data_IF_087642521181
#
_entry.id   IF_087642521181
#
_cell.length_a   1.000
_cell.length_b   1.000
_cell.length_c   1.000
_cell.angle_alpha   90.00
_cell.angle_beta   90.00
_cell.angle_gamma   90.00
#
_symmetry.space_group_name_H-M   'P 1'
#
loop_
_entity.id
_entity.type
_entity.pdbx_description
1 polymer ?
#
# COMPACT_ATOMS: atom_id res chain seq x y z
N UNK A 1 -11.44 -4.08 15.00
CA UNK A 1 -10.95 -3.43 13.52
C UNK A 1 -11.93 -1.72 13.19
N UNK A 2 -11.23 -0.84 12.82
CA UNK A 2 -12.29 0.25 12.27
C UNK A 2 -12.97 0.04 11.03
N UNK A 3 -14.25 -0.16 11.02
CA UNK A 3 -14.96 -0.83 9.52
C UNK A 3 -14.62 -0.02 8.40
N UNK A 4 -14.91 1.40 8.63
CA UNK A 4 -14.55 2.55 7.95
C UNK A 4 -13.19 2.36 7.19
N UNK A 5 -12.20 2.35 7.55
CA UNK A 5 -10.59 2.16 7.49
C UNK A 5 -10.23 1.28 6.60
N UNK A 6 -11.13 -0.12 6.76
CA UNK A 6 -11.28 -1.84 6.18
C UNK A 6 -11.31 -1.30 4.89
N UNK A 7 -12.60 -0.81 4.96
CA UNK A 7 -13.00 -1.02 3.37
C UNK A 7 -12.42 0.71 2.77
N UNK A 8 -11.37 1.36 3.82
CA UNK A 8 -11.29 2.60 2.67
C UNK A 8 -9.56 1.47 2.13
N UNK A 9 -9.12 0.69 3.00
CA UNK A 9 -8.19 0.07 2.69
C UNK A 9 -8.44 -0.36 1.32
N UNK A 10 -9.50 -1.40 0.77
CA UNK A 10 -10.11 -1.84 -0.39
C UNK A 10 -10.37 -1.26 -1.57
N UNK A 11 -10.52 0.08 -1.31
CA UNK A 11 -10.61 0.99 -2.24
C UNK A 11 -9.09 1.15 -2.65
N UNK A 12 -8.14 1.83 -1.79
CA UNK A 12 -7.39 2.24 -2.08
C UNK A 12 -6.65 1.15 -2.97
N UNK A 13 -6.37 -0.26 -2.74
CA UNK A 13 -5.84 -1.20 -3.14
C UNK A 13 -6.40 -1.23 -4.76
N UNK A 14 -7.81 -1.28 -4.80
CA UNK A 14 -8.50 -1.32 -6.40
C UNK A 14 -7.43 -0.07 -7.21
N UNK A 15 -7.67 1.15 -6.61
CA UNK A 15 -7.07 2.21 -7.28
C UNK A 15 -5.86 1.83 -7.83
N UNK A 16 -4.65 1.08 -7.06
CA UNK A 16 -3.49 0.76 -7.06
C UNK A 16 -3.49 -0.40 -8.19
N UNK A 17 -4.36 -1.18 -8.53
CA UNK A 17 -4.40 -2.11 -9.29
C UNK A 17 -5.11 -1.14 -10.73
N UNK A 18 -5.72 -0.43 -10.54
CA UNK A 18 -6.14 0.39 -11.97
C UNK A 18 -4.66 1.21 -12.56
N UNK A 19 -3.41 1.39 -11.65
CA UNK A 19 -2.83 2.48 -12.03
C UNK A 19 -1.68 1.70 -12.46
N UNK A 20 -1.29 0.34 -12.13
CA UNK A 20 -0.76 -0.25 -12.83
C UNK A 20 -1.01 -1.05 -14.35
N UNK A 21 -2.75 -1.28 -14.14
CA UNK A 21 -3.18 -1.88 -15.44
C UNK A 21 -3.06 -0.65 -16.46
N UNK A 22 -3.31 0.61 -16.52
CA UNK A 22 -3.37 1.74 -17.51
C UNK A 22 -2.43 2.09 -17.45
N UNK A 23 -1.33 2.55 -16.23
CA UNK A 23 -0.41 3.35 -16.62
C UNK A 23 0.49 2.69 -16.95
N UNK A 24 1.12 2.09 -15.88
CA UNK A 24 2.44 0.92 -15.94
C UNK A 24 2.70 -0.04 -17.20
N UNK A 25 1.73 -0.92 -17.13
CA UNK A 25 1.70 -1.39 -18.24
C UNK A 25 0.91 -1.20 -19.65
N UNK A 26 0.25 0.45 -19.30
CA UNK A 26 0.36 0.79 -21.07
C UNK A 26 -0.82 0.54 -21.72
N UNK A 27 -2.10 0.19 -20.67
CA UNK A 27 -3.09 -0.42 -21.69
C UNK A 27 -3.63 0.60 -22.37
N UNK A 28 -3.74 1.69 -21.87
CA UNK A 28 -3.99 2.92 -22.69
C UNK A 28 -5.73 3.20 -22.14
N UNK A 29 -6.51 3.97 -23.26
CA UNK A 29 -8.09 4.48 -22.84
C UNK A 29 -8.35 5.69 -22.16
N UNK A 30 -8.95 6.29 -22.43
CA UNK A 30 -9.78 7.24 -21.57
C UNK A 30 -9.22 6.94 -19.56
N UNK A 31 -9.47 6.09 -19.11
CA UNK A 31 -8.78 5.89 -17.78
C UNK A 31 -7.36 5.95 -17.34
N UNK A 32 -6.72 5.90 -18.54
CA UNK A 32 -4.92 6.86 -18.77
C UNK A 32 -4.91 7.48 -18.53
N UNK A 33 -6.17 8.88 -18.79
CA UNK A 33 -5.79 10.25 -18.79
C UNK A 33 -6.21 11.04 -17.75
N UNK A 34 -6.99 9.54 -16.82
CA UNK A 34 -7.55 10.57 -15.58
C UNK A 34 -6.23 10.75 -14.20
N UNK A 35 -6.32 12.09 -13.82
CA UNK A 35 -4.82 12.26 -13.02
C UNK A 35 -5.25 11.34 -11.64
N UNK A 36 -6.52 11.24 -11.37
CA UNK A 36 -6.79 9.91 -10.44
C UNK A 36 -5.97 8.52 -10.84
N UNK A 37 -6.11 8.14 -11.69
CA UNK A 37 -5.61 6.83 -11.82
C UNK A 37 -4.05 7.13 -12.58
N UNK A 38 -3.78 8.03 -12.88
CA UNK A 38 -2.10 8.24 -13.20
C UNK A 38 -1.17 8.69 -11.78
N UNK A 39 -1.88 8.71 -10.80
CA UNK A 39 -1.47 8.90 -9.23
C UNK A 39 -1.95 8.42 -8.37
N UNK A 40 -2.53 7.16 -8.88
CA UNK A 40 -3.06 5.88 -7.85
C UNK A 40 -1.97 5.59 -6.54
N UNK A 41 -0.74 5.41 -7.24
CA UNK A 41 0.35 4.72 -6.89
C UNK A 41 0.80 5.85 -5.50
N UNK A 42 0.04 6.90 -4.97
CA UNK A 42 0.11 7.71 -3.96
C UNK A 42 -0.88 6.86 -2.78
N UNK A 43 -1.68 6.33 -3.38
CA UNK A 43 -3.10 5.66 -2.19
C UNK A 43 -1.98 4.56 -1.12
N UNK A 44 -0.54 4.37 -1.84
CA UNK A 44 0.10 3.60 -0.85
C UNK A 44 0.82 4.45 0.24
N UNK A 45 0.85 5.89 0.13
CA UNK A 45 1.10 6.70 1.33
C UNK A 45 -0.70 6.89 2.60
N UNK A 46 -1.26 6.89 1.80
CA UNK A 46 -2.29 6.23 2.64
C UNK A 46 -2.64 5.02 3.53
N UNK A 47 -2.18 3.73 2.82
CA UNK A 47 -2.03 2.75 3.14
C UNK A 47 -0.56 2.49 4.61
N UNK A 48 0.46 3.55 4.31
CA UNK A 48 1.41 3.95 5.45
C UNK A 48 0.65 4.63 6.89
N UNK A 49 -0.29 6.01 6.36
CA UNK A 49 -0.95 6.54 7.26
C UNK A 49 -1.82 5.74 8.28
N UNK A 50 -2.23 5.03 7.56
CA UNK A 50 -3.31 3.76 8.02
C UNK A 50 -2.88 2.65 9.01
N UNK A 51 -1.76 2.15 8.71
CA UNK A 51 -0.60 1.52 9.11
C UNK A 51 -0.23 2.04 10.45
N UNK A 52 0.01 3.26 10.48
CA UNK A 52 1.04 4.00 11.21
C UNK A 52 -0.27 4.37 13.21
N UNK A 53 -1.68 4.40 11.84
CA UNK A 53 -2.54 4.83 13.61
C UNK A 53 -3.12 3.74 13.64
N UNK A 54 -3.19 2.78 12.88
CA UNK A 54 -3.63 1.46 13.44
C UNK A 54 -2.13 0.57 14.91
N UNK A 55 -0.94 0.82 14.41
CA UNK A 55 -0.02 0.94 15.09
C UNK A 55 0.28 1.27 16.47
N UNK A 56 -0.44 2.68 16.55
CA UNK A 56 -0.54 3.39 17.62
C UNK A 56 -1.61 2.75 18.62
N UNK A 57 -2.64 2.31 17.55
CA UNK A 57 -3.94 2.09 18.55
C UNK A 57 -3.36 0.95 19.20
N UNK A 58 -2.87 -0.07 18.75
CA UNK A 58 -3.23 -1.54 18.92
C UNK A 58 -1.94 -1.86 20.18
N UNK A 59 -1.13 -0.99 19.74
CA UNK A 59 0.25 -1.36 20.52
C UNK A 59 0.73 -0.42 20.93
N UNK A 60 0.56 0.90 21.05
CA UNK A 60 0.83 2.25 21.47
C UNK A 60 1.09 1.86 23.12
N UNK A 61 0.58 1.42 23.86
CA UNK A 61 0.80 0.90 24.97
C UNK A 61 1.22 -0.38 25.28
N UNK A 62 1.33 -1.49 24.72
CA UNK A 62 1.84 -2.90 24.48
C UNK A 62 3.46 -3.21 24.92
N UNK A 63 4.13 -2.36 23.98
CA UNK A 63 5.63 -2.48 23.65
C UNK A 63 6.48 -1.81 25.13
N UNK A 64 6.13 -2.65 26.36
CA UNK A 64 6.75 -2.65 27.29
C UNK A 64 7.95 -3.38 27.50
N UNK A 65 8.24 -4.35 27.60
CA UNK A 65 9.05 -5.57 27.83
C UNK A 65 9.39 -6.73 26.40
N UNK A 66 10.82 -7.22 26.51
CA UNK A 66 11.38 -8.19 25.25
C UNK A 66 10.15 -9.18 24.44
N UNK A 67 9.92 -9.39 25.63
CA UNK A 67 8.14 -10.65 25.60
C UNK A 67 7.36 -9.85 24.43
N UNK A 68 6.72 -8.77 24.98
CA UNK A 68 5.47 -8.07 23.86
C UNK A 68 6.87 -7.63 22.73
N UNK A 69 7.67 -7.37 22.48
CA UNK A 69 8.31 -6.69 21.23
C UNK A 69 8.12 -7.88 20.34
N UNK A 70 9.09 -8.85 21.02
CA UNK A 70 8.77 -10.41 20.25
C UNK A 70 7.96 -10.80 19.77
N UNK A 71 6.79 -10.67 20.91
CA UNK A 71 5.32 -11.47 20.01
C UNK A 71 4.54 -10.23 19.03
N UNK A 72 4.82 -8.88 18.78
CA UNK A 72 4.45 -8.12 18.22
C UNK A 72 5.26 -8.71 16.89
N UNK A 73 7.01 -8.53 16.75
CA UNK A 73 7.12 -9.02 15.26
C UNK A 73 7.06 -10.40 14.63
N UNK A 74 6.55 -11.31 15.89
CA UNK A 74 6.05 -12.54 15.47
C UNK A 74 4.58 -12.48 14.64
N UNK A 75 3.97 -12.10 15.18
CA UNK A 75 2.54 -11.03 14.41
C UNK A 75 2.66 -10.50 12.87
N UNK A 76 3.49 -9.87 12.91
CA UNK A 76 4.28 -9.12 11.88
C UNK A 76 4.57 -9.63 10.86
N UNK A 77 5.43 -10.35 11.17
CA UNK A 77 6.48 -11.83 9.96
C UNK A 77 5.26 -12.47 9.97
N UNK A 78 4.29 -12.82 10.84
CA UNK A 78 3.82 -13.89 9.60
C UNK A 78 2.19 -13.78 8.62
N UNK A 79 1.98 -11.73 9.36
CA UNK A 79 1.33 -11.49 8.67
C UNK A 79 1.70 -11.04 7.05
N UNK A 80 3.11 -10.63 7.04
CA UNK A 80 3.42 -9.94 5.47
C UNK A 80 4.15 -11.17 4.62
N UNK A 81 5.09 -11.87 5.55
CA UNK A 81 6.12 -12.65 4.87
C UNK A 81 5.91 -14.00 4.34
N UNK A 82 4.78 -14.72 4.48
CA UNK A 82 4.61 -15.40 4.04
C UNK A 82 3.73 -14.95 2.50
N UNK A 83 2.96 -14.48 2.76
CA UNK A 83 2.40 -14.36 1.11
C UNK A 83 3.17 -13.06 0.56
N UNK A 84 3.93 -12.31 0.64
CA UNK A 84 5.23 -12.21 -0.07
C UNK A 84 5.74 -12.85 -0.83
N UNK A 85 6.82 -14.10 0.07
CA UNK A 85 7.03 -15.20 -0.46
C UNK A 85 6.50 -15.68 -1.73
N UNK A 86 5.22 -16.08 -1.72
CA UNK A 86 4.58 -16.92 -2.43
C UNK A 86 3.99 -16.24 -3.96
N UNK A 87 4.24 -15.08 -3.44
CA UNK A 87 3.44 -14.11 -4.51
C UNK A 87 5.17 -13.64 -4.93
N UNK A 88 6.19 -13.26 -4.83
CA UNK A 88 7.40 -13.00 -5.72
C UNK A 88 7.41 -14.00 -6.35
N UNK A 89 7.68 -15.47 -6.08
CA UNK A 89 8.07 -16.99 -7.02
C UNK A 89 6.91 -16.72 -7.39
N UNK A 90 5.22 -16.83 -7.14
CA UNK A 90 4.71 -17.07 -8.43
C UNK A 90 4.63 -16.24 -9.72
N UNK A 91 5.22 -14.93 -9.47
CA UNK A 91 5.66 -13.78 -9.93
C UNK A 91 6.58 -14.21 -11.31
N UNK A 92 7.87 -14.60 -10.53
CA UNK A 92 8.75 -15.39 -11.15
C UNK A 92 7.91 -16.25 -11.94
N UNK A 93 7.94 -17.41 -11.55
CA UNK A 93 6.77 -18.55 -12.26
C UNK A 93 5.77 -17.62 -13.65
N UNK A 94 5.44 -16.78 -13.44
CA UNK A 94 3.98 -15.90 -14.18
C UNK A 94 5.37 -15.77 -15.36
N UNK A 95 5.96 -14.72 -15.25
CA UNK A 95 7.01 -14.14 -16.17
C UNK A 95 7.74 -15.39 -16.87
N UNK A 96 8.12 -16.72 -16.44
CA UNK A 96 8.87 -18.02 -17.03
C UNK A 96 7.81 -18.50 -17.61
N UNK A 97 6.52 -18.71 -17.32
CA UNK A 97 5.41 -18.96 -18.08
C UNK A 97 5.01 -18.64 -19.79
N UNK A 98 4.78 -16.95 -19.65
CA UNK A 98 4.48 -15.94 -20.59
C UNK A 98 5.84 -16.17 -21.58
N UNK A 99 6.92 -15.70 -21.09
CA UNK A 99 8.37 -15.87 -21.82
C UNK A 99 8.29 -17.69 -22.78
N UNK A 100 8.25 -18.34 -22.19
CA UNK A 100 7.88 -19.49 -23.16
C UNK A 100 7.06 -19.66 -23.82
N UNK A 101 5.89 -19.10 -23.17
CA UNK A 101 4.93 -19.06 -24.18
C UNK A 101 5.21 -18.31 -25.64
N UNK A 102 5.77 -17.17 -25.73
CA UNK A 102 6.12 -16.29 -26.39
C UNK A 102 7.54 -17.19 -27.46
N UNK A 103 7.90 -17.54 -26.38
CA UNK A 103 9.57 -18.34 -28.19
C UNK A 103 9.05 -19.29 -28.39
N UNK A 104 7.64 -20.25 -27.89
CA UNK A 104 7.48 -21.35 -28.56
C UNK A 104 6.29 -20.95 -29.83
N UNK A 105 5.06 -19.76 -29.52
CA UNK A 105 4.39 -18.93 -30.56
C UNK A 105 5.42 -18.64 -31.56
N UNK A 106 6.66 -17.42 -31.36
CA UNK A 106 7.98 -17.26 -32.32
C UNK A 106 8.61 -18.62 -33.21
N UNK A 107 8.58 -19.40 -32.80
CA UNK A 107 8.96 -20.58 -33.27
C UNK A 107 7.72 -21.35 -34.47
N UNK A 108 6.76 -21.16 -33.87
CA UNK A 108 5.68 -21.43 -34.65
C UNK A 108 5.49 -20.25 -36.08
N UNK A 109 6.13 -19.17 -36.20
CA UNK A 109 5.94 -18.22 -36.99
C UNK A 109 4.56 -16.89 -36.62
N UNK A 110 4.17 -17.40 -35.58
CA UNK A 110 3.36 -16.01 -34.30
C UNK A 110 4.04 -15.32 -33.55
N UNK A 111 4.25 -14.29 -34.04
CA UNK A 111 4.93 -12.82 -33.06
C UNK A 111 3.69 -12.79 -32.34
N UNK A 112 3.84 -12.48 -31.42
CA UNK A 112 3.05 -12.62 -29.96
C UNK A 112 3.76 -10.95 -29.18
N UNK A 113 3.56 -9.79 -30.18
CA UNK A 113 3.80 -8.77 -29.46
C UNK A 113 3.98 -7.97 -27.98
N UNK A 114 5.06 -7.03 -27.92
CA UNK A 114 4.62 -6.51 -26.14
C UNK A 114 5.95 -6.78 -25.51
N UNK A 115 6.67 -5.86 -25.23
CA UNK A 115 8.11 -5.86 -24.04
C UNK A 115 6.80 -5.77 -22.88
N UNK A 116 7.31 -6.72 -21.84
CA UNK A 116 6.82 -6.94 -20.52
C UNK A 116 7.14 -5.81 -19.94
N UNK A 117 6.23 -4.61 -18.88
CA UNK A 117 6.44 -3.43 -18.84
C UNK A 117 7.22 -3.78 -17.28
N UNK A 118 6.93 -5.38 -16.72
CA UNK A 118 7.64 -5.93 -15.71
C UNK A 118 8.74 -7.03 -16.04
N UNK A 119 9.22 -6.44 -17.64
CA UNK A 119 10.23 -7.57 -17.61
C UNK A 119 11.74 -7.37 -16.77
N UNK A 120 11.53 -7.88 -15.96
CA UNK A 120 12.91 -7.97 -14.71
C UNK A 120 13.89 -8.42 -15.82
N UNK A 121 15.30 -7.85 -15.84
CA UNK A 121 16.16 -8.89 -16.70
C UNK A 121 16.29 -10.15 -15.62
N UNK A 122 15.80 -10.86 -16.40
CA UNK A 122 15.74 -12.35 -15.71
C UNK A 122 17.06 -13.00 -14.67
N UNK A 123 17.24 -13.16 -13.49
CA UNK A 123 18.11 -13.62 -12.55
C UNK A 123 19.07 -12.75 -12.22
N UNK A 124 18.82 -11.30 -11.48
CA UNK A 124 20.25 -11.10 -10.30
C UNK A 124 19.87 -11.74 -9.12
N UNK A 125 20.53 -13.24 -8.96
CA UNK A 125 20.24 -13.56 -8.09
C UNK A 125 20.20 -12.44 -7.16
N UNK A 126 21.31 -11.48 -6.42
CA UNK A 126 21.30 -10.33 -5.38
C UNK A 126 19.70 -9.41 -5.18
N UNK A 127 19.11 -9.62 -6.04
CA UNK A 127 18.16 -8.91 -5.90
C UNK A 127 17.07 -9.90 -5.54
N UNK A 128 16.86 -10.96 -5.89
CA UNK A 128 16.22 -12.22 -5.19
C UNK A 128 16.46 -12.17 -3.71
N UNK A 129 17.64 -12.13 -3.02
CA UNK A 129 18.23 -12.13 -2.03
C UNK A 129 18.04 -10.94 -1.11
N UNK A 130 17.71 -9.83 -1.69
CA UNK A 130 17.21 -8.81 -1.31
C UNK A 130 15.75 -8.43 -0.82
N UNK A 131 15.28 -9.02 -2.01
CA UNK A 131 13.66 -9.51 -1.81
C UNK A 131 12.86 -10.26 -0.61
N UNK A 132 13.95 -11.73 -0.62
CA UNK A 132 13.64 -12.50 0.63
C UNK A 132 13.97 -11.81 1.89
N UNK A 133 14.90 -10.99 1.97
CA UNK A 133 15.29 -9.98 3.44
C UNK A 133 14.58 -9.61 3.83
N UNK A 134 13.40 -8.50 2.54
CA UNK A 134 12.71 -7.31 2.75
C UNK A 134 13.25 -6.60 2.74
N UNK A 135 14.58 -6.04 1.87
CA UNK A 135 15.38 -5.07 2.04
C UNK A 135 14.88 -4.71 0.59
N UNK A 136 14.06 -4.91 -0.26
CA UNK A 136 13.96 -4.31 -1.59
C UNK A 136 13.28 -2.84 -1.94
N UNK A 137 12.58 -2.46 -0.85
CA UNK A 137 12.67 -0.73 -0.52
C UNK A 137 13.35 -0.11 -0.07
N UNK A 138 14.19 -0.42 0.60
CA UNK A 138 14.97 0.34 1.48
C UNK A 138 16.14 1.41 0.68
N UNK A 139 15.92 1.67 -0.70
CA UNK A 139 17.09 2.21 -1.20
C UNK A 139 18.32 1.54 -1.31
N UNK A 140 18.39 0.20 -1.51
CA UNK A 140 19.76 -0.74 -2.02
C UNK A 140 19.18 -1.73 -3.61
N UNK A 141 18.47 -1.11 -4.09
CA UNK A 141 17.91 -1.55 -5.45
C UNK A 141 17.78 -0.29 -6.17
N UNK A 142 17.84 -0.53 -7.61
CA UNK A 142 17.76 0.77 -8.67
C UNK A 142 17.20 -0.09 -9.48
N UNK A 143 16.88 -1.32 -9.35
CA UNK A 143 15.97 -1.73 -10.70
C UNK A 143 14.93 -2.34 -10.30
N UNK A 144 14.08 -2.69 -11.40
CA UNK A 144 12.31 -3.59 -11.43
C UNK A 144 12.73 -4.96 -10.48
N UNK A 145 11.84 -5.03 -9.71
CA UNK A 145 11.41 -6.00 -8.60
C UNK A 145 10.47 -7.18 -9.13
N UNK A 146 10.74 -8.40 -8.64
CA UNK A 146 10.22 -9.50 -9.22
C UNK A 146 8.41 -9.61 -9.20
N UNK A 147 8.16 -8.97 -7.67
CA UNK A 147 7.24 -8.84 -7.56
C UNK A 147 7.19 -6.26 -7.38
N UNK A 148 6.88 -5.99 -8.34
CA UNK A 148 7.19 -4.66 -8.20
C UNK A 148 6.26 -4.38 -6.85
N UNK A 149 5.05 -3.96 -6.64
CA UNK A 149 4.57 -3.67 -5.38
C UNK A 149 5.03 -3.95 -4.20
N UNK A 150 6.00 -4.96 -4.13
CA UNK A 150 6.49 -5.66 -2.79
C UNK A 150 7.61 -4.57 -2.23
N UNK A 151 7.99 -3.35 -2.52
CA UNK A 151 8.51 -1.91 -2.22
C UNK A 151 8.05 -1.74 -0.78
N UNK A 152 6.61 -0.98 -0.83
CA UNK A 152 6.35 -1.07 0.17
C UNK A 152 5.66 -1.62 1.11
N UNK A 153 5.79 -2.93 0.84
CA UNK A 153 5.79 -4.12 2.05
C UNK A 153 7.04 -4.33 2.57
N UNK A 154 8.43 -4.00 1.93
CA UNK A 154 9.94 -3.88 2.86
C UNK A 154 9.53 -2.48 3.73
N UNK A 155 8.83 -1.75 3.46
CA UNK A 155 9.48 -0.51 3.92
C UNK A 155 8.21 -0.60 4.88
N UNK A 156 7.30 -0.99 4.97
CA UNK A 156 6.16 -0.89 6.02
C UNK A 156 6.90 -2.71 7.13
N UNK A 157 7.41 -3.43 6.84
CA UNK A 157 8.46 -4.56 7.53
C UNK A 157 9.41 -3.65 8.51
N UNK A 158 10.14 -2.72 8.32
CA UNK A 158 11.05 -1.81 8.52
C UNK A 158 10.39 -0.59 9.70
N UNK A 159 9.65 -0.50 8.50
CA UNK A 159 8.35 1.06 9.69
C UNK A 159 8.04 0.52 10.78
N UNK A 160 7.57 -1.00 11.34
CA UNK A 160 7.00 -1.89 12.07
C UNK A 160 8.78 -2.18 13.15
N UNK A 161 9.36 -2.58 12.93
CA UNK A 161 10.94 -2.34 13.55
C UNK A 161 10.84 -1.19 13.89
N UNK A 162 11.29 0.32 13.19
CA UNK A 162 11.36 1.80 13.78
C UNK A 162 10.36 1.93 14.66
N UNK A 163 8.84 1.46 14.52
CA UNK A 163 7.81 1.80 15.54
C UNK A 163 8.14 0.75 17.12
N UNK A 164 8.59 -0.49 16.77
CA UNK A 164 8.67 -1.21 17.90
C UNK A 164 10.00 -0.65 18.29
N UNK A 165 11.18 -0.23 18.13
CA UNK A 165 12.25 0.31 18.81
C UNK A 165 11.80 1.74 19.54
N UNK A 166 10.89 2.79 18.68
CA UNK A 166 10.89 3.55 19.21
C UNK A 166 10.11 3.55 20.74
N UNK A 167 8.93 2.80 20.19
CA UNK A 167 8.25 2.40 21.78
C UNK A 167 8.40 1.64 22.44
N UNK A 168 9.45 1.05 22.26
CA UNK A 168 10.19 0.56 23.55
C UNK A 168 11.04 1.31 24.42
N UNK A 169 11.74 1.58 23.76
CA UNK A 169 13.01 2.77 24.36
C UNK A 169 12.08 4.06 24.89
N UNK A 170 10.86 4.77 24.13
CA UNK A 170 10.59 6.11 24.82
C UNK A 170 9.04 5.24 25.45
N UNK A 171 8.85 5.98 26.75
CA UNK A 171 8.05 5.14 27.49
C UNK A 171 7.01 6.44 27.82
N UNK A 172 6.87 7.61 27.47
CA UNK A 172 5.92 8.96 27.46
C UNK A 172 5.42 8.77 26.49
N UNK A 173 4.19 9.14 26.27
CA UNK A 173 3.45 9.80 25.78
C UNK A 173 3.65 10.57 24.70
N UNK A 174 3.97 11.93 25.65
CA UNK A 174 4.65 13.00 25.21
C UNK A 174 5.98 12.58 24.36
N UNK A 175 6.29 12.08 25.23
CA UNK A 175 7.45 12.20 24.01
C UNK A 175 7.48 11.03 23.00
N UNK A 176 6.86 10.15 22.74
CA UNK A 176 6.72 9.44 21.98
C UNK A 176 5.76 10.28 20.82
N UNK A 177 4.76 11.57 21.39
CA UNK A 177 4.42 12.39 20.16
C UNK A 177 5.42 13.14 19.83
N UNK A 178 6.43 13.88 20.24
CA UNK A 178 7.43 15.11 19.75
C UNK A 178 8.34 13.85 19.07
N UNK A 179 8.91 12.40 19.54
CA UNK A 179 9.48 11.85 18.41
C UNK A 179 9.39 11.47 17.01
N UNK A 180 7.81 11.11 16.98
CA UNK A 180 6.75 11.10 16.20
C UNK A 180 6.81 12.53 15.04
N UNK A 181 6.42 13.38 15.70
CA UNK A 181 6.83 14.79 15.18
C UNK A 181 7.75 15.07 14.92
N UNK A 182 9.27 14.51 15.43
CA UNK A 182 10.71 15.07 14.97
C UNK A 182 11.06 13.99 13.70
N UNK A 183 10.57 13.04 13.21
CA UNK A 183 10.26 12.10 12.14
C UNK A 183 10.09 12.70 11.17
N UNK A 184 8.79 12.89 11.03
CA UNK A 184 7.95 13.85 10.41
C UNK A 184 8.25 15.11 9.62
N UNK A 185 9.40 15.76 10.62
CA UNK A 185 9.91 17.35 10.11
C UNK A 185 11.37 16.94 9.55
N UNK A 186 11.96 16.08 10.04
CA UNK A 186 13.14 15.55 9.39
C UNK A 186 12.87 15.03 8.29
N UNK A 187 12.06 14.26 7.68
CA UNK A 187 11.51 13.18 6.61
C UNK A 187 10.88 14.57 5.38
N UNK A 188 10.16 15.38 6.33
CA UNK A 188 9.52 16.87 5.17
C UNK A 188 10.83 17.94 4.95
N UNK A 189 11.81 18.08 5.92
CA UNK A 189 13.63 18.58 5.57
C UNK A 189 13.95 18.12 4.14
N UNK A 190 14.08 16.72 4.24
CA UNK A 190 15.12 15.76 3.53
C UNK A 190 14.18 16.03 2.04
N UNK A 191 12.60 15.82 2.08
CA UNK A 191 11.98 15.74 0.97
C UNK A 191 12.22 17.24 0.36
N UNK A 192 11.67 18.20 0.92
CA UNK A 192 12.28 19.85 0.62
C UNK A 192 13.74 20.08 -0.22
N UNK A 193 14.22 19.37 0.67
CA UNK A 193 16.18 19.65 0.23
C UNK A 193 16.21 19.03 -0.86
N UNK A 194 15.69 17.55 -1.43
CA UNK A 194 15.95 16.77 -2.35
C UNK A 194 15.05 17.59 -3.36
N UNK A 195 13.64 17.83 -3.27
CA UNK A 195 13.11 18.98 -4.22
C UNK A 195 13.84 19.60 -5.23
N UNK A 196 14.28 20.35 -4.48
CA UNK A 196 15.15 21.76 -4.75
C UNK A 196 16.16 21.22 -5.69
N UNK A 197 16.65 20.00 -5.97
CA UNK A 197 17.50 19.91 -6.66
C UNK A 197 16.97 18.87 -7.78
N UNK A 198 16.07 17.90 -7.28
CA UNK A 198 15.67 17.15 -8.51
C UNK A 198 14.31 17.07 -8.84
N UNK A 199 13.81 17.83 -8.87
CA UNK A 199 11.69 18.13 -9.07
C UNK A 199 11.52 17.13 -9.21
N UNK A 200 9.93 16.88 -9.41
CA UNK A 200 9.22 15.74 -8.83
C UNK A 200 9.25 14.39 -8.96
N UNK A 201 10.48 13.68 -9.52
CA UNK A 201 10.94 12.68 -9.49
C UNK A 201 11.41 12.25 -7.99
N UNK A 202 10.92 13.12 -7.43
CA UNK A 202 11.72 12.81 -5.90
C UNK A 202 10.99 11.44 -5.10
N UNK A 203 9.91 11.33 -5.46
CA UNK A 203 9.07 10.43 -5.03
C UNK A 203 9.18 9.04 -5.62
N UNK A 204 10.02 8.84 -6.16
CA UNK A 204 10.37 7.49 -7.19
C UNK A 204 11.05 6.18 -5.75
N UNK A 205 10.04 5.22 -5.92
CA UNK A 205 9.90 4.31 -4.27
C UNK A 205 11.04 3.39 -4.15
N UNK A 206 11.92 3.12 -5.36
CA UNK A 206 13.46 3.05 -5.40
C UNK A 206 14.16 3.59 -4.57
N UNK A 207 14.52 5.12 -4.70
CA UNK A 207 15.57 5.58 -3.74
C UNK A 207 14.89 5.94 -2.18
N UNK A 208 13.36 7.15 -2.39
CA UNK A 208 12.74 7.52 -1.78
C UNK A 208 11.56 6.74 -0.49
N UNK A 209 11.57 4.94 -0.93
CA UNK A 209 10.50 4.79 -0.54
C UNK A 209 10.76 4.84 0.73
N UNK A 210 11.89 4.16 1.96
CA UNK A 210 11.67 4.61 3.43
C UNK A 210 11.46 5.99 3.81
N UNK A 211 12.32 7.22 3.30
CA UNK A 211 11.63 8.72 3.82
C UNK A 211 10.30 8.91 3.73
N UNK A 212 9.46 8.09 2.62
CA UNK A 212 8.28 8.63 2.17
C UNK A 212 7.26 7.46 3.21
N UNK A 213 7.66 6.43 3.35
CA UNK A 213 6.52 5.34 4.26
C UNK A 213 7.08 6.12 5.75
N UNK A 214 8.51 6.31 6.65
CA UNK A 214 8.90 7.17 7.44
C UNK A 214 7.67 8.27 7.98
N UNK A 215 7.65 9.02 6.56
CA UNK A 215 6.79 10.52 6.71
C UNK A 215 5.22 10.13 7.28
N UNK A 216 4.40 9.23 5.95
CA UNK A 216 3.60 8.59 6.06
C UNK A 216 2.69 7.72 7.44
N UNK A 217 3.78 7.38 7.77
CA UNK A 217 3.56 6.14 9.00
C UNK A 217 3.30 6.89 10.05
N UNK A 218 4.51 7.88 10.38
CA UNK A 218 4.11 8.89 12.17
C UNK A 218 3.23 9.85 11.51
N UNK A 219 2.88 10.22 10.66
CA UNK A 219 1.56 10.79 10.12
C UNK A 219 0.51 10.09 10.83
N UNK A 220 0.21 9.07 11.01
CA UNK A 220 -0.93 8.02 11.11
C UNK A 220 -0.12 7.84 12.26
N UNK A 221 0.64 7.99 13.58
CA UNK A 221 0.82 7.83 14.47
C UNK A 221 0.49 8.99 15.67
N UNK A 222 1.21 9.94 15.00
CA UNK A 222 0.36 11.63 15.13
C UNK A 222 -1.33 11.36 15.55
N UNK A 223 -1.88 11.35 14.44
CA UNK A 223 -3.30 11.24 13.97
C UNK A 223 -3.86 10.18 15.33
N UNK A 224 -3.75 8.79 15.43
CA UNK A 224 -4.06 8.50 16.49
C UNK A 224 -4.12 9.47 18.04
N UNK A 225 -3.16 9.33 18.37
CA UNK A 225 -2.81 10.24 19.53
C UNK A 225 -3.59 11.79 19.58
N UNK A 226 -3.37 12.44 18.43
CA UNK A 226 -4.53 13.75 18.21
C UNK A 226 -5.57 13.21 18.77
N UNK A 227 -6.41 12.04 18.01
CA UNK A 227 -7.82 11.09 18.23
C UNK A 227 -8.06 11.27 19.31
N UNK A 228 -7.07 11.02 20.64
CA UNK A 228 -7.09 10.19 21.85
C UNK A 228 -7.35 11.72 22.49
N UNK A 229 -6.49 13.05 22.05
CA UNK A 229 -6.49 13.73 23.11
C UNK A 229 -8.09 14.98 22.80
N UNK A 230 -9.02 14.26 21.15
CA UNK A 230 -9.93 15.53 21.21
C UNK A 230 -11.73 14.32 21.08
N UNK A 231 -10.59 13.20 21.56
CA UNK A 231 -12.04 12.49 21.12
C UNK A 231 -13.21 12.57 22.23
N UNK A 232 -13.14 13.33 23.56
CA UNK A 232 -14.17 13.29 24.43
C UNK A 232 -14.78 14.75 24.20
N UNK A 233 -14.46 15.32 23.13
CA UNK A 233 -15.16 16.37 22.82
C UNK A 233 -15.47 16.18 21.55
N UNK A 234 -15.25 15.05 21.20
CA UNK A 234 -16.40 15.01 19.65
C UNK A 234 -17.16 13.97 19.36
N UNK A 235 -17.54 13.36 20.96
CA UNK A 235 -18.61 12.35 20.86
C UNK A 235 -19.85 13.27 20.83
N UNK A 236 -20.38 14.46 21.09
CA UNK A 236 -21.92 14.69 20.70
C UNK A 236 -21.46 15.33 19.38
N UNK A 237 -20.53 15.42 18.36
CA UNK A 237 -20.53 15.65 16.89
C UNK A 237 -22.25 14.83 16.47
N UNK A 238 -23.02 15.21 16.01
CA UNK A 238 -23.76 14.95 14.75
C UNK A 238 -22.67 13.91 13.73
N UNK A 239 -23.89 13.05 13.80
CA UNK A 239 -23.25 11.94 12.31
C UNK A 239 -23.47 12.83 10.69
N UNK A 240 -23.82 13.87 10.85
CA UNK A 240 -24.21 14.99 9.59
C UNK A 240 -23.56 15.75 9.76
N UNK A 241 -22.55 16.23 10.39
CA UNK A 241 -21.43 17.36 10.41
C UNK A 241 -20.02 16.38 10.37
N UNK A 242 -20.08 15.09 11.09
CA UNK A 242 -18.74 14.41 10.98
C UNK A 242 -19.14 13.91 9.27
N UNK A 243 -20.30 13.48 8.41
CA UNK A 243 -20.23 13.21 7.43
C UNK A 243 -19.67 14.26 6.22
N UNK A 244 -20.41 15.40 6.21
CA UNK A 244 -19.88 16.52 5.43
C UNK A 244 -18.44 17.00 5.71
N UNK A 245 -17.90 16.66 6.78
CA UNK A 245 -16.46 17.04 6.98
C UNK A 245 -15.64 15.72 6.52
N UNK A 246 -16.22 14.38 6.38
CA UNK A 246 -15.71 13.18 6.09
C UNK A 246 -15.84 13.49 4.31
N UNK A 247 -16.84 13.80 4.21
CA UNK A 247 -16.88 14.05 2.74
C UNK A 247 -16.05 14.85 2.01
N UNK A 248 -15.74 16.05 2.76
CA UNK A 248 -14.92 17.31 1.96
C UNK A 248 -13.44 16.68 2.01
N UNK A 249 -13.30 15.69 3.07
CA UNK A 249 -11.20 15.53 2.93
C UNK A 249 -11.36 14.28 1.60
N UNK A 250 -12.59 13.69 1.77
CA UNK A 250 -12.60 12.54 0.64
C UNK A 250 -12.48 13.20 -0.96
N UNK A 251 -12.75 14.54 -1.04
CA UNK A 251 -13.24 15.10 -2.09
C UNK A 251 -11.75 15.55 -2.04
N UNK A 252 -11.10 16.01 -1.38
CA UNK A 252 -9.91 17.00 -1.37
C UNK A 252 -8.71 15.93 -1.70
N UNK A 253 -8.83 14.79 -0.89
CA UNK A 253 -7.52 13.87 -0.81
C UNK A 253 -7.67 13.18 -2.54
N UNK A 254 -9.13 13.24 -2.87
CA UNK A 254 -8.88 12.72 -4.54
C UNK A 254 -8.95 13.71 -5.45
N UNK A 255 -9.08 15.19 -5.14
CA UNK A 255 -8.63 16.44 -5.91
C UNK A 255 -7.39 16.60 -6.20
N UNK A 256 -6.37 16.38 -4.82
CA UNK A 256 -4.81 16.22 -4.63
C UNK A 256 -4.00 15.08 -5.65
N UNK A 257 -4.89 14.34 -5.58
CA UNK A 257 -4.51 12.88 -6.13
C UNK A 257 -4.43 13.43 -7.59
N UNK A 258 -5.34 13.98 -8.14
CA UNK A 258 -5.63 14.37 -9.88
C UNK A 258 -4.95 15.01 -10.12
N UNK A 259 -4.53 16.38 -9.05
CA UNK A 259 -3.66 17.49 -9.14
C UNK A 259 -2.57 17.18 -9.07
N UNK A 260 -1.65 16.15 -9.00
CA UNK A 260 -0.30 16.05 -8.43
C UNK A 260 0.55 16.33 -9.33
N UNK A 261 0.70 16.49 -11.03
CA UNK A 261 1.57 17.02 -11.61
C UNK A 261 1.93 18.60 -11.16
N UNK A 262 0.65 19.53 -11.00
CA UNK A 262 0.20 21.01 -11.08
C UNK A 262 0.86 21.29 -9.17
N UNK A 263 0.77 20.42 -8.46
CA UNK A 263 1.19 20.91 -6.96
C UNK A 263 2.72 21.14 -6.80
N UNK A 264 3.51 20.61 -7.54
CA UNK A 264 5.29 21.00 -7.14
C UNK A 264 5.49 20.11 -5.85
N UNK A 265 6.21 21.12 -4.98
CA UNK A 265 6.25 21.16 -3.50
C UNK A 265 5.20 20.62 -2.83
N UNK A 266 3.81 21.20 -3.02
CA UNK A 266 2.70 20.92 -2.30
C UNK A 266 2.00 19.08 -1.82
N UNK A 267 2.83 18.34 -2.81
CA UNK A 267 2.40 17.18 -3.31
C UNK A 267 3.00 16.19 -2.07
N UNK A 268 4.36 17.10 -1.08
CA UNK A 268 4.30 16.50 0.65
C UNK A 268 3.27 16.43 1.32
N UNK A 269 2.29 17.64 1.32
CA UNK A 269 1.07 17.64 1.97
C UNK A 269 0.00 16.83 1.97
N UNK A 270 0.11 15.74 0.81
CA UNK A 270 -0.92 14.93 0.61
C UNK A 270 -0.90 13.99 1.86
N UNK A 271 0.09 13.43 2.41
CA UNK A 271 -0.09 12.41 3.45
C UNK A 271 -0.66 13.35 4.53
N UNK A 272 -0.27 14.13 5.05
CA UNK A 272 -1.49 15.20 6.11
C UNK A 272 -2.82 15.40 5.87
N UNK A 273 -3.53 15.37 4.57
CA UNK A 273 -4.49 15.31 4.24
C UNK A 273 -5.05 14.02 4.69
N UNK A 274 -4.39 12.91 4.20
CA UNK A 274 -4.74 11.49 4.45
C UNK A 274 -4.98 11.33 5.61
N UNK A 275 -4.19 12.08 6.63
CA UNK A 275 -3.92 11.82 7.88
C UNK A 275 -5.39 12.53 8.52
N UNK A 276 -5.67 13.54 7.84
CA UNK A 276 -7.03 14.08 8.55
C UNK A 276 -8.08 13.10 8.26
N UNK A 277 -8.15 12.90 7.10
CA UNK A 277 -8.95 11.60 6.38
C UNK A 277 -9.53 10.74 7.36
N UNK A 278 -8.30 9.85 7.91
CA UNK A 278 -8.50 8.48 8.21
C UNK A 278 -9.02 9.19 9.59
N UNK A 279 -8.02 10.09 10.67
CA UNK A 279 -8.71 10.88 11.61
C UNK A 279 -10.18 11.07 11.79
N UNK A 280 -11.02 11.42 10.59
CA UNK A 280 -12.12 11.89 10.57
C UNK A 280 -13.09 10.74 10.58
N UNK A 281 -12.30 9.42 9.96
CA UNK A 281 -13.17 8.00 10.08
C UNK A 281 -12.93 7.26 11.04
N UNK A 282 -12.14 7.58 12.49
CA UNK A 282 -11.49 6.54 13.56
C UNK A 282 -12.79 6.69 14.51
N UNK A 283 -14.25 7.33 14.15
CA UNK A 283 -15.09 7.39 14.94
C UNK A 283 -16.27 6.18 14.64
N UNK A 284 -15.96 5.88 13.69
CA UNK A 284 -16.57 4.66 12.00
C UNK A 284 -18.11 4.99 12.29
N UNK A 285 -18.49 6.27 11.91
CA UNK A 285 -20.01 7.08 11.80
C UNK A 285 -19.81 8.31 10.90
N UNK A 286 -21.02 8.39 10.16
CA UNK A 286 -20.98 9.40 9.04
C UNK A 286 -21.23 8.56 7.79
N UNK A 287 -21.83 9.80 6.34
CA UNK A 287 -22.21 8.91 5.66
C UNK A 287 -20.90 8.57 4.80
N UNK A 288 -19.57 8.74 4.99
CA UNK A 288 -19.20 8.40 4.18
C UNK A 288 -18.04 6.90 4.82
N UNK A 289 -18.12 6.80 6.20
CA UNK A 289 -17.97 5.74 7.05
C UNK A 289 -19.09 4.82 6.81
N UNK A 290 -20.22 4.78 6.59
CA UNK A 290 -21.04 4.36 6.17
C UNK A 290 -21.09 3.57 4.71
N UNK A 291 -20.93 4.30 3.96
CA UNK A 291 -20.54 3.58 2.68
C UNK A 291 -19.43 2.84 2.49
N UNK A 292 -17.94 2.78 3.06
CA UNK A 292 -17.06 1.88 3.50
C UNK A 292 -17.13 0.95 4.08
N UNK A 293 -18.62 1.05 4.57
CA UNK A 293 -18.99 -0.57 5.89
C UNK A 293 -19.94 -1.40 4.94
N UNK A 294 -20.11 -0.81 3.96
CA UNK A 294 -21.00 -1.78 2.66
C UNK A 294 -20.08 -3.23 2.71
N UNK A 295 -21.29 -4.21 2.35
CA UNK A 295 -20.59 -5.49 2.11
C UNK A 295 -19.11 -5.65 1.69
N UNK A 296 -19.83 -4.91 -0.34
CA UNK A 296 -18.70 -5.20 -0.72
C UNK A 296 -17.45 -4.58 -0.44
N UNK A 297 -17.01 -3.23 -0.44
CA UNK A 297 -15.76 -2.42 0.24
C UNK A 297 -15.50 -3.32 1.51
N UNK A 298 -15.88 -3.60 2.41
CA UNK A 298 -15.79 -4.64 3.22
C UNK A 298 -14.66 -5.73 3.07
N UNK A 299 -15.78 -6.52 1.94
CA UNK A 299 -14.63 -7.96 1.44
C UNK A 299 -13.78 -7.22 0.55
N UNK A 300 -13.19 -5.86 -0.09
CA UNK A 300 -12.48 -5.89 -0.72
C UNK A 300 -11.14 -5.22 0.46
N UNK A 301 -11.81 -4.75 1.57
CA UNK A 301 -11.07 -3.93 2.56
C UNK A 301 -10.12 -4.84 3.09
N UNK A 302 -10.66 -6.85 3.54
CA UNK A 302 -10.43 -7.76 4.16
C UNK A 302 -9.45 -8.56 3.44
N UNK A 303 -9.51 -8.41 1.81
CA UNK A 303 -8.57 -9.18 1.44
C UNK A 303 -7.68 -8.16 0.38
N UNK A 304 -7.29 -6.77 0.93
CA UNK A 304 -6.63 -5.63 0.19
C UNK A 304 -5.06 -5.75 -0.08
N UNK A 305 -4.59 -6.80 1.34
CA UNK A 305 -3.51 -7.13 1.15
C UNK A 305 -3.06 -8.02 0.19
N UNK A 306 -4.09 -9.26 0.03
CA UNK A 306 -4.13 -10.29 -0.97
C UNK A 306 -4.16 -9.47 -2.59
N UNK A 307 -4.71 -8.57 -2.63
CA UNK A 307 -5.22 -8.22 -3.87
C UNK A 307 -3.97 -7.14 -4.83
N UNK A 308 -3.51 -6.44 -3.14
CA UNK A 308 -1.87 -5.87 -3.41
C UNK A 308 -0.75 -6.59 -3.97
N UNK A 309 -0.71 -7.84 -3.57
CA UNK A 309 0.13 -8.70 -3.71
C UNK A 309 0.20 -9.44 -5.20
N UNK A 310 -1.63 -9.70 -5.42
CA UNK A 310 -1.36 -10.91 -6.30
C UNK A 310 -1.43 -10.02 -7.89
N UNK A 311 -2.00 -8.86 -7.53
CA UNK A 311 -2.28 -8.02 -8.90
C UNK A 311 -1.30 -8.14 -10.37
N UNK A 312 0.07 -7.46 -9.88
CA UNK A 312 1.17 -7.92 -10.88
C UNK A 312 1.13 -9.35 -11.38
N UNK A 313 1.28 -10.18 -10.53
CA UNK A 313 1.14 -11.61 -11.27
C UNK A 313 -0.03 -11.99 -12.07
N UNK A 314 -0.99 -11.48 -11.99
CA UNK A 314 -2.04 -11.61 -12.31
C UNK A 314 -1.96 -10.64 -13.97
N UNK A 315 -1.79 -9.28 -13.72
CA UNK A 315 -1.15 -8.63 -14.75
C UNK A 315 -0.41 -8.51 -15.77
N UNK A 316 0.72 -10.07 -15.53
CA UNK A 316 1.31 -10.64 -16.08
C UNK A 316 1.00 -11.45 -17.66
N UNK A 317 -0.02 -11.93 -16.97
CA UNK A 317 -0.88 -12.75 -18.01
C UNK A 317 -2.04 -11.83 -19.23
N UNK A 318 -2.67 -11.18 -18.37
CA UNK A 318 -3.34 -9.81 -19.36
C UNK A 318 -2.73 -8.70 -20.12
N UNK A 319 -1.10 -8.85 -19.85
CA UNK A 319 -0.49 -7.36 -20.66
C UNK A 319 -0.79 -7.49 -21.87
N UNK A 320 -0.45 -8.25 -22.22
CA UNK A 320 -0.61 -8.63 -24.22
C UNK A 320 -2.34 -8.06 -24.38
N UNK A 321 -3.03 -9.08 -24.02
CA UNK A 321 -4.41 -8.35 -24.09
C UNK A 321 -4.92 -6.98 -23.86
N UNK A 322 -4.38 -6.65 -22.82
CA UNK A 322 -4.59 -5.38 -22.29
C UNK A 322 -4.04 -4.11 -23.29
N UNK A 323 -3.27 -4.33 -24.08
CA UNK A 323 -2.74 -3.39 -25.18
C UNK A 323 -3.05 -3.77 -26.59
N UNK A 324 -3.56 -5.11 -26.59
CA UNK A 324 -3.61 -5.25 -27.59
C UNK A 324 -5.04 -4.74 -28.60
N UNK A 325 -5.93 -4.80 -27.44
CA UNK A 325 -7.10 -4.49 -27.73
C UNK A 325 -7.68 -3.50 -27.52
N UNK A 326 -8.67 -2.68 -28.79
CA UNK A 326 -9.01 -1.22 -28.69
C UNK A 326 -10.32 -1.57 -28.07
N UNK A 327 -11.17 -0.01 -27.40
CA UNK A 327 -12.72 -0.35 -27.03
C UNK A 327 -13.52 -0.46 -28.33
N UNK A 328 -14.76 -1.28 -27.67
CA UNK A 328 -14.78 -1.56 -26.16
C UNK A 328 -14.51 -3.16 -25.30
N UNK A 329 -13.69 -3.78 -26.25
CA UNK A 329 -13.12 -5.25 -26.05
C UNK A 329 -12.00 -4.67 -24.82
N UNK A 330 -11.40 -3.72 -24.54
CA UNK A 330 -10.44 -3.56 -23.64
C UNK A 330 -11.21 -3.60 -22.65
N UNK A 331 -11.92 -2.99 -21.87
CA UNK A 331 -13.26 -2.91 -20.57
C UNK A 331 -13.77 -4.15 -20.38
N UNK A 332 -13.62 -4.75 -21.30
CA UNK A 332 -14.21 -6.54 -21.09
C UNK A 332 -12.77 -7.10 -20.58
N UNK A 333 -11.83 -7.01 -21.47
CA UNK A 333 -10.52 -7.31 -20.67
C UNK A 333 -9.92 -6.96 -19.40
N UNK A 334 -10.58 -5.56 -18.70
CA UNK A 334 -10.11 -5.05 -17.76
C UNK A 334 -10.82 -5.79 -16.89
N UNK A 335 -12.31 -5.96 -17.10
CA UNK A 335 -13.01 -6.57 -16.12
C UNK A 335 -12.74 -7.96 -15.75
N UNK A 336 -12.39 -9.22 -16.98
CA UNK A 336 -11.75 -9.74 -16.43
C UNK A 336 -10.57 -10.45 -15.43
N UNK A 337 -10.03 -8.93 -15.82
CA UNK A 337 -8.43 -8.96 -15.26
C UNK A 337 -8.91 -8.62 -13.72
N UNK A 338 -9.73 -7.59 -13.35
CA UNK A 338 -10.13 -7.27 -11.85
C UNK A 338 -10.74 -8.86 -11.79
N UNK A 339 -11.70 -9.23 -12.04
CA UNK A 339 -12.42 -10.20 -11.60
C UNK A 339 -10.73 -11.64 -11.06
N UNK A 340 -10.24 -11.57 -12.12
CA UNK A 340 -9.14 -12.74 -11.92
C UNK A 340 -8.06 -12.28 -10.70
N UNK A 341 -7.76 -11.11 -10.46
CA UNK A 341 -7.02 -10.88 -9.12
C UNK A 341 -8.11 -10.81 -8.17
N UNK A 342 -9.73 -10.61 -8.36
CA UNK A 342 -10.24 -10.92 -6.94
C UNK A 342 -10.27 -11.95 -6.58
N UNK A 343 -10.28 -13.12 -7.81
CA UNK A 343 -10.11 -14.03 -7.09
C UNK A 343 -9.03 -14.98 -6.61
N UNK A 344 -7.83 -14.79 -7.61
CA UNK A 344 -6.58 -14.89 -7.30
C UNK A 344 -6.35 -14.53 -6.02
N UNK A 345 -7.22 -13.08 -4.95
CA UNK A 345 -6.60 -12.62 -4.13
C UNK A 345 -7.64 -13.30 -2.64
N UNK A 346 -8.98 -13.76 -3.08
CA UNK A 346 -9.26 -14.88 -2.25
C UNK A 346 -8.89 -16.15 -2.06
N UNK A 347 -8.55 -16.93 -2.76
CA UNK A 347 -7.71 -18.05 -2.49
C UNK A 347 -6.36 -17.97 -1.54
N UNK A 348 -5.59 -16.59 -2.19
CA UNK A 348 -4.16 -16.25 -1.36
C UNK A 348 -4.74 -16.02 0.13
N UNK A 349 -5.46 -15.27 0.27
CA UNK A 349 -5.95 -14.86 1.42
C UNK A 349 -6.25 -15.81 2.77
N UNK A 350 -7.36 -16.78 2.03
CA UNK A 350 -8.12 -18.11 2.57
C UNK A 350 -6.97 -18.98 3.03
N UNK A 351 -5.64 -19.55 2.02
CA UNK A 351 -4.82 -20.36 1.80
C UNK A 351 -3.79 -20.20 2.48
N UNK A 352 -3.18 -18.88 2.49
CA UNK A 352 -2.10 -18.52 2.95
C UNK A 352 -2.54 -17.31 3.81
N UNK A 353 -2.83 -16.09 3.48
CA UNK A 353 -2.90 -14.81 4.98
C UNK A 353 -3.44 -14.91 5.49
N UNK A 354 -4.43 -15.97 5.61
CA UNK A 354 -5.63 -16.40 7.31
C UNK A 354 -4.50 -17.60 8.06
N UNK A 355 -4.36 -18.76 7.52
CA UNK A 355 -3.40 -20.06 7.94
C UNK A 355 -2.31 -19.68 9.22
N UNK A 356 -1.51 -18.78 7.92
CA UNK A 356 -0.14 -18.10 8.30
C UNK A 356 -0.18 -16.96 9.50
N UNK A 357 -0.82 -15.97 9.42
CA UNK A 357 -1.36 -14.81 10.58
C UNK A 357 -2.15 -15.82 12.07
N UNK A 358 -3.03 -16.57 11.58
CA UNK A 358 -3.05 -17.50 13.03
C UNK A 358 -1.86 -18.25 13.22
N UNK A 359 -1.16 -18.60 13.03
CA UNK A 359 -0.07 -19.44 13.26
C UNK A 359 1.12 -18.51 14.24
N UNK A 360 0.77 -17.02 13.71
CA UNK A 360 1.86 -16.20 13.85
C UNK A 360 1.14 -15.91 15.56
N UNK A 361 -0.17 -15.59 16.06
CA UNK A 361 -1.06 -15.68 16.92
C UNK A 361 -0.74 -16.74 18.12
N UNK A 362 -0.99 -17.71 17.42
CA UNK A 362 -0.75 -19.23 18.27
C UNK A 362 1.08 -19.18 18.78
N UNK A 363 2.10 -18.49 17.77
CA UNK A 363 3.19 -18.99 18.29
C UNK A 363 3.62 -17.44 19.29
N UNK A 364 3.24 -16.31 19.23
CA UNK A 364 3.30 -15.09 19.87
C UNK A 364 2.72 -14.98 21.63
N UNK A 365 1.49 -16.47 21.42
CA UNK A 365 1.01 -16.94 22.47
C UNK A 365 1.91 -17.54 23.73
N UNK A 366 2.58 -17.98 22.76
CA UNK A 366 3.28 -19.44 23.42
C UNK A 366 5.01 -18.97 24.61
N UNK A 367 5.04 -17.42 23.99
CA UNK A 367 6.00 -16.98 24.81
C UNK A 367 5.81 -15.61 25.87
#
# INVERSE_FOLDING_TARGET
MIRSIEGLRGVAALMVVFFHAFVLARWGGAPAQWGLVQNAWLFVDLFFVISGAIMAMVYGQRLQDGRQVRAFFIKRFFRLYPLHLVTTLTAIGAVIVVQGAKWAAAQAGIQLGGEQPFAVEFFKPSYFLLELVMLQGVGLMTEALHNYPSWSLSVEFWLYLAFAVLFFFVRSTRARVWASAAIVVLCLAHFLRVFSGLGPQVLAPDVHGMPRGLLSFFIGVLVWYGWQAVQPRLRNLSSTVLGAFQLVLAVLSLALIDMRADLGAWVYAIPFVFGLWVWSLLPDRGVVAALLQTRPLQWLGVHSYSIYLVHVTVLTFFDWPGRKFGEPLKYAVVAVFVLAVLLAARCTYRWIEVPWRDRGKRLAGRG
#
